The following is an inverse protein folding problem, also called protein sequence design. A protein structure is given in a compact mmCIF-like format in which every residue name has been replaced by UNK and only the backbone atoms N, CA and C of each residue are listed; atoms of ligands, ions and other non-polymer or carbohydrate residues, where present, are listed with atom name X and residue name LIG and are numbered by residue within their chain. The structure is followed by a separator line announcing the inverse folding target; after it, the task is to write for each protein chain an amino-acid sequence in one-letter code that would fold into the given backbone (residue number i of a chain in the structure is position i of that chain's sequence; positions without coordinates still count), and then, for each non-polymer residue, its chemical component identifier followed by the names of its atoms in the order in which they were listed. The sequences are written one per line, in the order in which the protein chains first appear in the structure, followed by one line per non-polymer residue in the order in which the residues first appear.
data_IF_011211824985
#
_entry.id   IF_011211824985
#
_cell.length_a   1.000
_cell.length_b   1.000
_cell.length_c   1.000
_cell.angle_alpha   90.00
_cell.angle_beta   90.00
_cell.angle_gamma   90.00
#
_symmetry.space_group_name_H-M   'P 1'
#
loop_
_entity.id
_entity.type
_entity.pdbx_description
1 polymer ?
#
# COMPACT_ATOMS: atom_id res chain seq x y z
N UNK A 1 50.05 -38.42 9.26
CA UNK A 1 48.50 -37.68 8.55
C UNK A 1 47.15 -38.19 9.45
N UNK A 2 47.39 -37.10 11.01
CA UNK A 2 46.10 -37.15 11.61
C UNK A 2 45.01 -37.12 10.97
N UNK A 3 44.07 -38.01 11.36
CA UNK A 3 42.75 -37.93 10.28
C UNK A 3 41.86 -38.09 11.32
N UNK A 4 40.65 -37.96 11.08
CA UNK A 4 39.14 -37.67 11.93
C UNK A 4 38.83 -38.77 12.63
N UNK A 5 39.68 -39.86 12.85
CA UNK A 5 39.24 -41.27 13.39
C UNK A 5 39.95 -41.18 14.62
N UNK A 6 41.14 -40.39 15.06
CA UNK A 6 41.88 -41.20 16.33
C UNK A 6 40.80 -39.90 17.92
N UNK A 7 40.74 -40.71 18.34
CA UNK A 7 39.49 -39.90 19.47
C UNK A 7 40.43 -38.92 20.89
N UNK A 8 41.97 -38.69 20.68
CA UNK A 8 42.90 -38.29 21.89
C UNK A 8 42.97 -37.18 20.68
N UNK A 9 42.69 -36.73 19.78
CA UNK A 9 43.02 -35.38 18.76
C UNK A 9 42.01 -34.55 18.70
N UNK A 10 42.07 -32.97 19.44
CA UNK A 10 41.36 -32.04 19.81
C UNK A 10 41.49 -31.16 18.77
N UNK A 11 42.40 -30.91 17.96
CA UNK A 11 42.61 -29.81 16.72
C UNK A 11 43.79 -29.98 15.99
N UNK A 12 44.33 -29.30 15.04
CA UNK A 12 45.07 -29.53 14.18
C UNK A 12 45.32 -27.92 13.53
N UNK A 13 46.79 -28.03 12.83
CA UNK A 13 47.05 -26.52 12.14
C UNK A 13 48.01 -27.53 10.90
N UNK A 14 47.27 -26.96 9.87
CA UNK A 14 47.86 -27.62 8.67
C UNK A 14 47.96 -26.83 7.13
N UNK A 15 49.34 -26.78 6.41
CA UNK A 15 49.03 -26.10 5.04
C UNK A 15 47.48 -26.29 4.18
N UNK A 16 46.82 -24.95 3.74
CA UNK A 16 45.62 -25.52 3.56
C UNK A 16 45.67 -25.57 1.83
N UNK A 17 46.21 -25.33 1.23
CA UNK A 17 46.87 -26.09 -0.36
C UNK A 17 48.39 -25.99 0.00
N UNK A 18 48.73 -27.23 -0.79
CA UNK A 18 49.96 -28.04 -1.40
C UNK A 18 50.82 -27.07 -2.24
N UNK A 19 50.59 -26.12 -3.19
CA UNK A 19 51.51 -25.56 -3.76
C UNK A 19 51.13 -24.07 -3.35
N UNK A 20 49.65 -23.30 -3.37
CA UNK A 20 49.46 -22.34 -2.97
C UNK A 20 50.00 -22.06 -1.29
N UNK A 21 50.16 -22.94 -0.66
CA UNK A 21 50.55 -22.66 0.78
C UNK A 21 49.26 -22.88 1.74
N UNK A 22 49.18 -21.09 2.78
CA UNK A 22 47.96 -21.16 3.56
C UNK A 22 47.92 -21.92 4.63
N UNK A 23 46.96 -21.77 5.84
CA UNK A 23 46.64 -22.44 6.82
C UNK A 23 45.48 -22.53 7.12
N UNK A 24 45.12 -23.72 7.32
CA UNK A 24 43.98 -24.22 8.35
C UNK A 24 44.08 -24.49 9.62
N UNK A 25 43.23 -23.99 9.94
CA UNK A 25 42.94 -24.58 11.90
C UNK A 25 41.64 -24.79 12.22
N UNK A 26 41.61 -26.43 12.57
CA UNK A 26 40.27 -27.11 12.88
C UNK A 26 40.68 -27.54 14.23
N UNK A 27 38.98 -27.41 14.85
CA UNK A 27 39.29 -27.80 16.53
C UNK A 27 37.74 -29.17 16.12
N UNK A 28 38.66 -30.18 16.51
CA UNK A 28 37.69 -31.26 17.29
C UNK A 28 36.99 -31.21 18.86
N UNK A 29 35.79 -31.97 18.66
CA UNK A 29 35.18 -32.03 19.89
C UNK A 29 34.64 -33.31 19.52
N UNK A 30 34.64 -34.67 20.47
CA UNK A 30 34.08 -35.85 20.61
C UNK A 30 32.33 -35.39 21.01
N UNK A 31 32.50 -36.77 20.60
CA UNK A 31 30.35 -36.89 20.81
C UNK A 31 30.47 -37.31 22.39
N UNK A 32 30.95 -36.10 23.36
CA UNK A 32 30.20 -36.84 24.49
C UNK A 32 29.01 -36.64 24.82
N UNK A 33 28.07 -36.42 24.03
CA UNK A 33 25.94 -35.76 24.06
C UNK A 33 25.99 -34.47 24.77
N UNK A 34 27.02 -33.57 25.05
CA UNK A 34 26.92 -32.37 25.79
C UNK A 34 27.58 -31.27 24.75
N UNK A 35 26.39 -30.46 24.94
CA UNK A 35 26.65 -29.15 23.92
C UNK A 35 27.80 -28.24 24.36
N UNK A 36 28.33 -27.87 22.96
CA UNK A 36 30.14 -27.50 23.31
C UNK A 36 30.14 -26.82 21.74
N UNK A 37 31.72 -26.32 21.80
CA UNK A 37 32.42 -25.78 20.90
C UNK A 37 33.85 -26.68 20.40
N UNK A 38 33.91 -26.91 19.06
CA UNK A 38 34.90 -27.38 18.21
C UNK A 38 36.27 -26.39 18.42
N UNK A 39 36.03 -25.20 18.05
CA UNK A 39 37.15 -24.47 18.19
C UNK A 39 36.24 -22.88 19.29
N UNK A 40 37.01 -22.20 19.96
CA UNK A 40 36.71 -21.00 20.69
C UNK A 40 37.63 -19.95 20.32
N UNK A 41 37.94 -18.77 19.80
CA UNK A 41 38.29 -17.79 19.46
C UNK A 41 37.21 -16.60 20.28
N UNK A 42 38.62 -15.95 21.53
CA UNK A 42 38.21 -15.19 22.34
C UNK A 42 39.29 -13.96 22.75
N UNK A 43 39.05 -12.76 22.83
CA UNK A 43 40.12 -11.74 23.23
C UNK A 43 39.22 -10.81 24.63
N UNK A 44 40.06 -10.94 25.02
CA UNK A 44 39.82 -9.50 26.68
C UNK A 44 40.88 -8.77 26.72
N UNK A 45 40.07 -7.27 27.15
CA UNK A 45 40.40 -6.38 27.14
C UNK A 45 40.46 -5.63 28.42
N UNK A 46 41.45 -5.27 28.96
CA UNK A 46 41.84 -5.24 30.52
C UNK A 46 41.10 -3.50 30.57
N UNK A 47 40.50 -2.66 29.50
CA UNK A 47 40.41 -1.27 29.55
C UNK A 47 39.12 -1.10 28.61
N UNK A 48 38.80 0.26 28.51
CA UNK A 48 37.94 0.74 27.24
C UNK A 48 38.08 0.30 26.28
N UNK A 49 37.12 -0.65 25.46
CA UNK A 49 37.26 -0.30 24.07
C UNK A 49 36.91 0.98 22.94
N UNK A 50 37.31 0.55 22.04
CA UNK A 50 37.44 1.88 21.26
C UNK A 50 35.36 1.61 20.85
N UNK A 51 35.19 2.66 20.73
CA UNK A 51 33.64 3.37 20.20
C UNK A 51 33.31 4.35 19.02
N UNK A 52 34.54 4.69 18.41
CA UNK A 52 34.30 5.15 17.13
C UNK A 52 34.08 4.35 15.94
N UNK A 53 32.93 4.57 15.05
CA UNK A 53 32.88 3.74 13.66
C UNK A 53 32.98 4.85 12.60
N UNK A 54 34.54 4.73 12.84
CA UNK A 54 35.19 4.98 11.83
C UNK A 54 35.95 3.95 10.66
N UNK A 55 36.67 4.14 9.16
CA UNK A 55 37.83 3.31 8.80
C UNK A 55 38.86 2.67 9.88
N UNK A 56 39.08 3.22 10.66
CA UNK A 56 40.26 2.96 11.39
C UNK A 56 40.03 2.27 12.45
N UNK A 57 38.72 2.55 12.99
CA UNK A 57 38.38 1.90 14.12
C UNK A 57 38.50 0.06 14.26
N UNK A 58 39.00 0.00 15.73
CA UNK A 58 39.65 -1.19 16.03
C UNK A 58 38.61 -2.07 17.04
N UNK A 59 38.49 -3.23 16.74
CA UNK A 59 37.58 -4.24 17.75
C UNK A 59 38.63 -4.80 18.63
N UNK A 60 37.65 -5.74 19.64
CA UNK A 60 38.46 -6.58 20.84
C UNK A 60 38.85 -7.47 20.38
N UNK A 61 38.18 -8.27 19.04
CA UNK A 61 38.75 -9.38 18.05
C UNK A 61 39.08 -8.79 16.71
N UNK A 62 40.29 -8.87 15.73
CA UNK A 62 40.06 -8.14 14.45
C UNK A 62 40.30 -9.73 13.86
N UNK A 63 39.86 -9.49 12.78
CA UNK A 63 39.80 -10.39 11.61
C UNK A 63 39.93 -9.87 10.36
N UNK A 64 40.99 -9.80 10.29
CA UNK A 64 41.79 -8.82 8.39
C UNK A 64 42.12 -9.61 7.18
N UNK A 65 41.32 -9.01 6.07
CA UNK A 65 41.47 -10.10 5.07
C UNK A 65 42.71 -9.18 4.04
N UNK A 66 43.77 -9.84 3.59
CA UNK A 66 44.75 -8.87 3.31
C UNK A 66 44.82 -9.58 1.73
N UNK A 67 45.39 -8.95 0.26
CA UNK A 67 46.14 -9.67 -0.42
C UNK A 67 47.70 -9.38 -0.21
N UNK A 68 48.05 -10.70 -0.83
CA UNK A 68 49.09 -10.10 -0.82
C UNK A 68 49.95 -9.39 -2.55
N UNK A 69 50.52 -8.51 -2.35
CA UNK A 69 51.17 -7.52 -3.41
C UNK A 69 52.49 -6.85 -3.45
N UNK A 70 53.03 -8.15 -4.37
CA UNK A 70 54.44 -8.54 -4.17
C UNK A 70 55.15 -9.11 -2.98
N UNK A 71 55.65 -8.11 -2.71
CA UNK A 71 56.34 -8.50 -0.91
C UNK A 71 55.83 -7.28 -0.08
N UNK A 72 54.85 -7.35 -0.41
CA UNK A 72 53.78 -6.20 0.62
C UNK A 72 52.53 -7.06 0.71
N UNK A 73 52.30 -6.02 2.03
CA UNK A 73 50.59 -6.72 2.35
C UNK A 73 49.77 -5.35 1.45
N UNK A 74 48.56 -5.60 0.63
CA UNK A 74 47.97 -4.83 -0.07
C UNK A 74 46.71 -4.71 -0.03
N UNK A 75 45.59 -3.90 0.15
CA UNK A 75 43.92 -3.88 0.12
C UNK A 75 43.33 -4.98 -0.81
N UNK A 76 42.39 -5.83 -0.17
CA UNK A 76 41.42 -6.04 -0.78
C UNK A 76 40.86 -5.28 -2.26
N UNK A 77 41.04 -5.61 -3.58
CA UNK A 77 39.81 -4.91 -4.47
C UNK A 77 38.44 -4.57 -4.17
N UNK A 78 38.16 -4.29 -5.12
CA UNK A 78 36.19 -4.29 -4.77
C UNK A 78 35.61 -5.18 -5.49
N UNK A 79 34.38 -5.49 -4.56
CA UNK A 79 33.35 -6.68 -5.04
C UNK A 79 34.54 -7.98 -4.18
N UNK A 80 35.59 -8.06 -3.39
CA UNK A 80 36.32 -9.32 -2.77
C UNK A 80 35.70 -9.80 -1.81
N UNK A 81 35.34 -10.55 -1.27
CA UNK A 81 35.05 -11.39 -0.18
C UNK A 81 36.08 -11.00 0.98
N UNK A 82 35.75 -10.99 1.60
CA UNK A 82 37.06 -10.04 3.23
C UNK A 82 36.84 -11.77 4.19
N UNK A 83 35.81 -11.91 4.14
CA UNK A 83 35.06 -13.70 5.34
C UNK A 83 33.87 -13.90 4.86
N UNK A 84 33.99 -15.27 4.99
CA UNK A 84 32.84 -16.43 4.47
C UNK A 84 32.13 -17.29 5.42
N UNK A 85 31.18 -17.22 5.64
CA UNK A 85 30.80 -18.32 6.71
C UNK A 85 30.32 -19.43 5.90
N UNK A 86 30.49 -20.87 5.96
CA UNK A 86 29.95 -21.84 5.36
C UNK A 86 29.34 -23.01 6.12
N UNK A 87 28.19 -23.74 5.64
CA UNK A 87 27.92 -24.81 6.00
C UNK A 87 28.38 -25.52 5.09
N UNK A 88 29.67 -26.26 5.06
CA UNK A 88 30.27 -27.30 3.94
C UNK A 88 31.02 -26.51 3.10
N UNK A 89 30.30 -26.85 1.94
CA UNK A 89 30.27 -26.17 0.60
C UNK A 89 29.60 -25.26 0.16
N UNK A 90 28.35 -24.99 0.83
CA UNK A 90 27.41 -23.84 0.73
C UNK A 90 27.87 -22.54 1.48
N UNK A 91 27.98 -21.29 0.63
CA UNK A 91 27.84 -20.20 1.48
C UNK A 91 26.88 -20.00 2.36
N UNK A 92 27.27 -19.31 3.49
CA UNK A 92 25.75 -18.64 4.25
C UNK A 92 25.76 -16.74 4.11
N UNK A 93 26.79 -16.67 4.39
CA UNK A 93 27.13 -15.33 4.85
C UNK A 93 28.49 -14.61 4.12
N UNK A 94 28.56 -13.78 3.58
CA UNK A 94 29.84 -13.39 2.62
C UNK A 94 30.32 -11.83 3.80
N UNK A 95 31.39 -11.16 4.14
CA UNK A 95 31.69 -9.91 4.41
C UNK A 95 32.29 -9.37 3.42
N UNK A 96 31.72 -8.60 2.33
CA UNK A 96 32.69 -8.41 1.40
C UNK A 96 33.88 -6.65 1.37
N UNK A 97 34.69 -6.21 0.63
CA UNK A 97 35.72 -5.00 0.35
C UNK A 97 34.91 -4.00 1.02
N UNK A 98 33.31 -3.73 0.20
CA UNK A 98 32.80 -2.81 0.19
C UNK A 98 31.74 -2.30 1.90
N UNK A 99 32.11 -3.27 2.58
CA UNK A 99 31.37 -3.54 4.25
C UNK A 99 30.10 -3.80 3.89
N UNK A 100 29.25 -4.38 2.79
CA UNK A 100 28.24 -5.38 2.63
C UNK A 100 28.22 -6.75 3.49
N UNK A 101 27.35 -6.71 3.50
CA UNK A 101 26.74 -8.61 4.31
C UNK A 101 26.12 -8.93 3.48
N UNK A 102 25.99 -9.97 2.85
CA UNK A 102 25.54 -11.13 1.99
C UNK A 102 25.05 -12.76 2.80
N UNK A 103 23.54 -12.63 2.77
CA UNK A 103 23.24 -13.73 3.12
C UNK A 103 23.10 -14.52 2.04
N UNK A 104 22.98 -15.83 1.78
CA UNK A 104 23.13 -16.55 0.85
C UNK A 104 21.96 -17.69 1.36
N UNK A 105 20.93 -17.47 1.61
CA UNK A 105 20.29 -18.57 1.77
C UNK A 105 18.47 -18.65 0.78
N UNK A 106 17.72 -19.74 1.00
CA UNK A 106 16.88 -19.77 -0.18
C UNK A 106 15.53 -19.13 -0.48
N UNK A 107 16.04 -18.07 0.50
CA UNK A 107 14.34 -17.08 0.65
C UNK A 107 15.01 -16.20 1.33
N UNK A 108 15.03 -14.64 0.40
CA UNK A 108 14.84 -13.83 0.83
C UNK A 108 15.94 -12.83 1.63
N UNK A 109 16.45 -11.93 0.99
CA UNK A 109 17.34 -10.95 1.49
C UNK A 109 16.84 -10.59 3.00
N UNK A 110 17.64 -10.97 3.95
CA UNK A 110 17.21 -10.40 5.73
C UNK A 110 17.90 -9.61 6.03
N UNK A 111 17.75 -8.44 6.17
CA UNK A 111 18.70 -7.30 6.00
C UNK A 111 18.45 -7.22 7.29
N UNK A 112 19.55 -7.35 8.56
CA UNK A 112 19.99 -7.25 10.21
C UNK A 112 20.95 -6.24 10.14
N UNK A 113 20.56 -4.86 10.43
CA UNK A 113 21.27 -3.45 10.51
C UNK A 113 20.09 -3.01 11.66
N UNK A 114 20.44 -2.49 12.95
CA UNK A 114 20.17 -1.87 13.81
C UNK A 114 19.35 -0.01 13.20
N UNK A 115 20.03 0.33 12.05
CA UNK A 115 19.57 1.16 10.64
C UNK A 115 19.61 1.00 9.81
N UNK A 116 19.50 -0.17 9.06
CA UNK A 116 19.92 -0.79 7.28
C UNK A 116 18.35 -1.89 7.50
N UNK A 117 17.48 -1.28 7.14
CA UNK A 117 16.56 -1.73 6.13
C UNK A 117 16.32 -1.18 5.31
N UNK A 118 15.52 -1.51 4.01
CA UNK A 118 14.73 -0.65 2.52
C UNK A 118 14.21 -0.06 3.15
N UNK A 119 13.68 0.56 4.84
CA UNK A 119 12.59 1.25 5.29
C UNK A 119 13.33 2.82 5.17
N UNK A 120 14.44 2.91 5.22
CA UNK A 120 15.05 4.82 5.71
C UNK A 120 14.74 5.19 4.07
N UNK A 121 15.25 4.98 2.93
CA UNK A 121 15.01 5.21 1.38
C UNK A 121 13.67 5.83 1.38
N UNK A 122 12.75 5.31 2.48
CA UNK A 122 11.31 4.94 1.81
C UNK A 122 10.30 5.91 3.15
N UNK A 123 11.17 5.94 4.01
CA UNK A 123 10.34 6.59 5.11
C UNK A 123 9.10 5.53 6.22
N UNK A 124 9.59 4.31 5.74
CA UNK A 124 8.53 3.34 6.22
C UNK A 124 9.61 2.19 7.17
N UNK A 125 9.15 2.34 8.40
CA UNK A 125 9.87 1.27 9.19
C UNK A 125 9.59 -0.46 8.49
N UNK A 126 10.08 -0.85 7.56
CA UNK A 126 10.11 -2.05 6.99
C UNK A 126 10.81 -1.97 5.25
N UNK A 127 10.68 -3.64 4.98
CA UNK A 127 11.45 -3.94 3.74
C UNK A 127 10.52 -3.59 2.93
N UNK A 128 10.62 -3.05 1.55
CA UNK A 128 10.21 -3.18 0.35
C UNK A 128 10.49 -4.21 -0.71
N UNK A 129 10.21 -5.58 -1.49
CA UNK A 129 11.14 -6.40 -2.13
C UNK A 129 10.44 -6.23 -3.79
N UNK A 130 10.93 -6.08 -4.85
CA UNK A 130 10.77 -6.61 -5.86
C UNK A 130 9.46 -6.01 -6.87
N UNK A 131 10.11 -5.12 -7.83
CA UNK A 131 9.43 -4.96 -9.32
C UNK A 131 7.63 -5.47 -9.31
N UNK A 132 6.94 -4.37 -8.55
CA UNK A 132 5.69 -5.12 -8.70
C UNK A 132 4.46 -4.32 -7.40
N UNK A 133 4.45 -2.99 -7.60
CA UNK A 133 3.97 -2.40 -6.47
C UNK A 133 4.24 -2.87 -5.05
N UNK A 134 3.38 -2.31 -4.28
CA UNK A 134 3.10 -2.53 -3.03
C UNK A 134 2.16 -3.71 -2.74
N UNK A 135 2.21 -4.88 -2.09
CA UNK A 135 1.44 -5.99 -1.97
C UNK A 135 1.45 -5.58 -0.33
N UNK A 136 0.29 -5.84 -0.11
CA UNK A 136 -0.34 -5.72 1.16
C UNK A 136 -1.26 -6.92 1.05
N UNK A 137 -0.83 -8.28 1.46
CA UNK A 137 -1.69 -9.12 1.54
C UNK A 137 -1.68 -10.25 2.52
N UNK A 138 -2.86 -10.56 3.08
CA UNK A 138 -2.83 -11.32 4.38
C UNK A 138 -3.30 -12.46 4.21
N UNK A 139 -2.94 -13.65 4.43
CA UNK A 139 -3.16 -14.92 3.62
C UNK A 139 -4.46 -15.93 4.76
N UNK A 140 -5.23 -15.07 5.47
CA UNK A 140 -6.56 -15.55 5.86
C UNK A 140 -7.26 -15.43 5.07
N UNK A 141 -8.06 -16.09 5.07
CA UNK A 141 -9.57 -16.18 4.61
C UNK A 141 -10.39 -15.32 4.50
N UNK A 142 -10.46 -14.30 5.82
CA UNK A 142 -10.97 -13.56 6.63
C UNK A 142 -10.39 -12.73 7.34
N UNK A 143 -9.34 -11.67 6.90
CA UNK A 143 -9.30 -10.69 7.42
C UNK A 143 -8.71 -9.37 6.59
N UNK A 144 -9.29 -8.02 7.40
CA UNK A 144 -9.17 -6.85 6.64
C UNK A 144 -7.66 -6.43 6.00
N UNK A 145 -7.71 -6.03 4.89
CA UNK A 145 -6.55 -5.23 4.67
C UNK A 145 -6.82 -3.65 4.33
N UNK A 146 -6.34 -2.82 5.24
CA UNK A 146 -6.46 -1.51 5.26
C UNK A 146 -5.09 -0.64 4.72
N UNK A 147 -5.12 -0.22 3.67
CA UNK A 147 -4.29 0.61 3.29
C UNK A 147 -4.62 1.91 4.06
N UNK A 148 -3.71 2.78 4.66
CA UNK A 148 -4.31 3.97 5.07
C UNK A 148 -2.97 5.14 4.69
N UNK A 149 -3.57 6.38 3.75
CA UNK A 149 -2.58 7.26 3.83
C UNK A 149 -3.19 8.54 4.73
N UNK A 150 -2.16 8.62 5.38
CA UNK A 150 -2.69 10.12 6.57
C UNK A 150 -1.96 11.00 6.03
N UNK A 151 -2.53 12.39 6.65
CA UNK A 151 -2.53 13.45 6.55
C UNK A 151 -3.02 13.90 7.49
N UNK A 152 -2.42 14.62 8.31
CA UNK A 152 -2.41 15.39 9.88
C UNK A 152 -3.82 15.26 10.34
N UNK A 153 -3.80 13.58 10.45
CA UNK A 153 -5.36 13.55 11.23
C UNK A 153 -6.32 13.14 10.77
N UNK A 154 -6.32 13.18 9.50
CA UNK A 154 -7.07 12.92 8.04
C UNK A 154 -6.38 11.74 7.45
N UNK A 155 -7.52 10.49 7.14
CA UNK A 155 -6.78 8.96 6.91
C UNK A 155 -8.14 9.29 5.52
N UNK A 156 -7.61 8.62 4.22
CA UNK A 156 -7.86 7.93 3.26
C UNK A 156 -7.51 6.19 3.43
N UNK A 157 -8.43 5.89 3.36
CA UNK A 157 -8.92 4.49 3.70
C UNK A 157 -8.53 3.57 1.76
N UNK A 158 -8.12 3.00 1.62
CA UNK A 158 -8.39 1.85 0.25
C UNK A 158 -8.68 0.56 1.31
N UNK A 159 -9.58 -0.37 0.84
CA UNK A 159 -9.48 -1.72 1.55
C UNK A 159 -10.73 -2.39 1.25
N UNK A 160 -10.72 -3.33 1.11
CA UNK A 160 -12.04 -4.55 1.05
C UNK A 160 -12.31 -4.81 2.17
N UNK A 161 -13.43 -5.23 2.76
CA UNK A 161 -13.87 -5.91 4.27
C UNK A 161 -14.93 -6.98 4.15
N UNK A 162 -14.54 -8.30 4.13
CA UNK A 162 -15.32 -9.38 4.49
C UNK A 162 -16.78 -9.40 3.44
N UNK A 163 -16.96 -9.27 2.45
CA UNK A 163 -17.82 -9.05 1.19
C UNK A 163 -17.71 -9.00 -0.43
N UNK A 164 -19.10 -9.33 -0.66
CA UNK A 164 -19.18 -9.10 -2.08
C UNK A 164 -18.83 -7.44 -2.78
N UNK A 165 -18.30 -6.34 -2.29
CA UNK A 165 -18.18 -5.24 -2.73
C UNK A 165 -17.48 -4.29 -2.29
N UNK A 166 -15.95 -4.09 -2.54
CA UNK A 166 -15.79 -2.57 -2.09
C UNK A 166 -14.83 -2.05 -3.60
N UNK A 167 -14.59 -1.19 -4.24
CA UNK A 167 -14.73 -0.03 -3.91
C UNK A 167 -13.61 0.77 -3.68
N UNK A 168 -13.63 1.10 -4.98
CA UNK A 168 -12.35 2.16 -5.83
C UNK A 168 -10.53 1.58 -5.09
N UNK A 169 -10.96 0.67 -4.99
CA UNK A 169 -10.15 0.02 -6.16
C UNK A 169 -10.92 -0.67 -7.39
N UNK A 170 -9.88 -0.64 -8.75
CA UNK A 170 -10.76 -0.49 -9.98
C UNK A 170 -10.40 -2.17 -10.62
N UNK A 171 -11.24 -2.42 -11.43
CA UNK A 171 -10.75 -3.64 -12.52
C UNK A 171 -10.74 -3.28 -14.15
N UNK A 172 -10.56 -4.20 -14.74
CA UNK A 172 -9.71 -4.21 -16.04
C UNK A 172 -10.68 -3.65 -17.17
N UNK A 173 -11.89 -3.52 -17.35
CA UNK A 173 -13.18 -3.57 -18.24
C UNK A 173 -13.98 -1.89 -17.93
N UNK A 174 -13.19 -0.66 -17.55
CA UNK A 174 -13.46 0.14 -18.06
C UNK A 174 -14.97 1.14 -17.72
N UNK A 175 -15.25 1.06 -16.60
CA UNK A 175 -16.03 2.21 -16.10
C UNK A 175 -16.03 2.84 -14.76
N UNK A 176 -16.78 3.98 -14.37
CA UNK A 176 -15.76 4.96 -13.48
C UNK A 176 -16.17 4.68 -12.16
N UNK A 177 -15.43 5.61 -11.08
CA UNK A 177 -14.89 5.41 -9.36
C UNK A 177 -16.62 5.72 -8.47
N UNK A 178 -16.65 5.01 -7.65
CA UNK A 178 -17.28 4.67 -6.16
C UNK A 178 -18.25 3.90 -5.90
N UNK A 179 -18.50 3.32 -4.91
CA UNK A 179 -18.74 1.75 -4.93
C UNK A 179 -19.96 1.58 -4.24
N UNK A 180 -20.45 0.68 -4.28
CA UNK A 180 -21.80 -0.26 -3.78
C UNK A 180 -22.03 -1.91 -2.98
N UNK A 181 -22.68 -1.78 -2.67
CA UNK A 181 -22.92 -2.86 -1.93
C UNK A 181 -24.47 -3.57 -1.79
N UNK A 182 -24.98 -4.32 -2.17
CA UNK A 182 -25.96 -4.82 -2.12
C UNK A 182 -27.38 -3.44 -3.25
N UNK A 183 -28.43 -3.80 -3.40
CA UNK A 183 -29.25 -3.18 -4.16
C UNK A 183 -29.34 -1.85 -4.65
N UNK A 184 -28.36 -1.07 -4.11
CA UNK A 184 -28.77 0.39 -4.30
C UNK A 184 -27.07 1.06 -5.02
N UNK A 185 -26.78 1.25 -5.88
CA UNK A 185 -25.80 2.10 -6.63
C UNK A 185 -25.03 3.03 -6.13
N UNK A 186 -24.05 4.22 -6.81
CA UNK A 186 -23.47 5.10 -6.47
C UNK A 186 -23.87 6.67 -5.66
N UNK A 187 -23.73 6.63 -4.11
CA UNK A 187 -23.71 7.34 -2.76
C UNK A 187 -22.82 8.28 -2.56
N UNK A 188 -22.64 9.49 -2.58
CA UNK A 188 -22.45 10.45 -2.08
C UNK A 188 -22.58 10.65 -0.56
N UNK A 189 -22.64 11.01 0.31
CA UNK A 189 -23.13 10.90 1.74
C UNK A 189 -22.16 12.01 2.80
N UNK A 190 -22.90 12.76 3.42
CA UNK A 190 -22.28 13.34 4.62
C UNK A 190 -23.30 12.97 5.94
N UNK A 191 -22.48 13.44 6.98
CA UNK A 191 -23.05 13.44 8.25
C UNK A 191 -23.90 12.12 8.38
N UNK A 192 -23.61 11.05 7.93
CA UNK A 192 -24.56 9.75 7.54
C UNK A 192 -26.04 10.10 7.18
N UNK A 193 -26.19 10.71 6.03
CA UNK A 193 -27.30 11.03 5.63
C UNK A 193 -26.67 10.75 3.86
N UNK A 194 -27.36 9.94 3.15
CA UNK A 194 -27.19 10.33 1.71
C UNK A 194 -27.83 11.56 1.04
N UNK A 195 -26.75 12.21 0.41
CA UNK A 195 -27.14 13.01 -0.76
C UNK A 195 -27.31 13.18 -1.50
N UNK A 196 -26.76 12.06 -2.47
CA UNK A 196 -26.73 11.70 -3.49
C UNK A 196 -27.02 10.40 -3.96
N UNK A 197 -27.79 9.48 -4.67
CA UNK A 197 -27.60 8.17 -4.63
C UNK A 197 -27.82 7.92 -6.25
N UNK A 198 -26.84 6.86 -7.50
CA UNK A 198 -27.26 6.57 -8.35
C UNK A 198 -28.11 5.29 -8.07
N UNK A 199 -29.14 5.26 -8.08
CA UNK A 199 -29.71 3.54 -8.56
C UNK A 199 -29.83 2.44 -9.10
N UNK A 200 -29.87 1.15 -9.06
CA UNK A 200 -29.81 0.22 -9.88
C UNK A 200 -30.23 0.05 -11.44
N UNK A 201 -30.98 1.18 -11.52
CA UNK A 201 -31.99 1.65 -13.00
C UNK A 201 -30.91 3.14 -13.42
N UNK A 202 -29.95 3.50 -12.58
CA UNK A 202 -29.08 4.34 -13.10
C UNK A 202 -29.99 5.74 -12.44
N UNK A 203 -30.93 5.73 -11.80
CA UNK A 203 -31.66 7.27 -11.46
C UNK A 203 -30.93 7.74 -10.49
N UNK A 204 -30.58 9.28 -10.73
CA UNK A 204 -30.02 10.14 -9.51
C UNK A 204 -30.88 10.92 -8.06
N UNK A 205 -30.80 9.98 -7.29
CA UNK A 205 -32.06 10.61 -6.63
C UNK A 205 -31.16 11.55 -5.79
N UNK A 206 -31.46 12.49 -4.73
CA UNK A 206 -30.71 13.31 -4.36
C UNK A 206 -31.96 13.78 -3.22
N UNK A 207 -31.16 13.70 -1.39
CA UNK A 207 -32.06 13.53 -0.58
C UNK A 207 -33.17 15.23 0.10
N UNK A 208 -32.36 16.06 -0.89
CA UNK A 208 -33.31 17.45 -0.05
C UNK A 208 -33.39 18.36 -1.52
N UNK A 209 -33.42 19.17 -1.83
CA UNK A 209 -33.37 19.80 -3.30
C UNK A 209 -32.79 19.36 -4.21
N UNK A 210 -33.28 18.86 -5.52
CA UNK A 210 -32.57 18.94 -6.78
C UNK A 210 -32.53 20.45 -7.74
N UNK A 211 -31.71 21.41 -7.45
CA UNK A 211 -31.34 22.17 -8.11
C UNK A 211 -30.86 21.83 -9.66
N UNK A 212 -31.60 21.96 -10.17
CA UNK A 212 -31.23 21.53 -12.00
C UNK A 212 -30.80 23.25 -12.25
N UNK A 213 -29.95 23.48 -13.02
CA UNK A 213 -29.29 25.09 -13.31
C UNK A 213 -29.34 24.10 -14.86
N UNK A 214 -30.54 24.81 -15.62
CA UNK A 214 -31.14 25.15 -16.98
C UNK A 214 -32.46 23.93 -17.06
N UNK A 215 -32.65 24.04 -18.52
CA UNK A 215 -34.02 23.19 -18.92
C UNK A 215 -33.56 21.89 -18.42
N UNK A 216 -34.86 21.02 -17.70
CA UNK A 216 -35.21 20.05 -17.06
C UNK A 216 -36.72 19.58 -16.77
N UNK A 217 -36.59 18.32 -17.47
CA UNK A 217 -38.13 18.19 -17.34
C UNK A 217 -38.51 16.87 -16.15
N UNK A 218 -39.65 17.64 -15.34
CA UNK A 218 -39.81 16.26 -14.06
C UNK A 218 -40.72 15.53 -14.95
N UNK A 219 -40.38 14.29 -14.39
CA UNK A 219 -40.80 13.04 -14.17
C UNK A 219 -40.82 11.75 -13.47
N UNK A 220 -41.13 10.86 -13.22
CA UNK A 220 -41.21 9.99 -11.79
C UNK A 220 -42.42 9.11 -12.40
N UNK A 221 -42.68 8.18 -13.37
CA UNK A 221 -43.14 7.05 -13.69
C UNK A 221 -43.98 7.38 -14.42
N UNK A 222 -44.27 6.86 -15.92
CA UNK A 222 -44.79 7.07 -17.47
C UNK A 222 -46.13 6.17 -17.05
N UNK A 223 -47.18 6.98 -17.56
CA UNK A 223 -48.23 6.47 -18.25
C UNK A 223 -47.88 6.80 -19.72
N UNK A 224 -47.90 5.82 -20.35
CA UNK A 224 -47.94 6.07 -22.04
C UNK A 224 -48.06 6.85 -22.58
N UNK A 225 -48.59 8.22 -22.38
CA UNK A 225 -49.01 9.24 -22.86
C UNK A 225 -48.65 10.68 -21.81
N UNK A 226 -47.92 10.52 -20.52
CA UNK A 226 -47.85 11.70 -19.58
C UNK A 226 -46.20 12.61 -19.82
N UNK A 227 -46.32 13.28 -19.47
CA UNK A 227 -45.13 14.01 -19.94
C UNK A 227 -44.52 14.42 -18.50
N UNK A 228 -45.70 14.61 -17.39
CA UNK A 228 -45.51 15.08 -16.03
C UNK A 228 -46.60 14.46 -15.05
N UNK A 229 -46.40 13.98 -14.05
CA UNK A 229 -47.52 13.60 -12.90
C UNK A 229 -47.06 14.22 -11.98
N UNK A 230 -47.82 14.84 -10.93
CA UNK A 230 -47.95 15.77 -9.79
C UNK A 230 -48.79 14.64 -8.77
N UNK A 231 -48.05 14.70 -7.49
CA UNK A 231 -49.00 13.95 -6.23
C UNK A 231 -50.01 14.87 -5.77
N UNK A 232 -51.04 13.87 -5.60
CA UNK A 232 -52.77 14.65 -5.00
C UNK A 232 -52.01 15.73 -3.88
N UNK A 233 -53.10 17.10 -4.44
CA UNK A 233 -53.17 17.88 -3.32
C UNK A 233 -53.39 17.87 -1.60
N UNK A 234 -52.84 18.28 -0.94
CA UNK A 234 -53.55 18.35 0.84
C UNK A 234 -54.20 19.53 0.95
N UNK A 235 -55.25 19.84 2.03
CA UNK A 235 -55.92 21.14 2.46
C UNK A 235 -54.92 22.34 2.76
N UNK A 236 -53.27 21.41 3.27
CA UNK A 236 -52.10 21.79 3.34
C UNK A 236 -50.94 22.54 2.35
N UNK A 237 -51.10 21.50 1.07
CA UNK A 237 -49.93 21.73 0.26
C UNK A 237 -50.63 21.61 -1.38
N UNK A 238 -50.53 22.55 -2.04
CA UNK A 238 -50.73 22.32 -3.67
C UNK A 238 -49.59 21.23 -4.39
N UNK A 239 -50.12 20.50 -5.33
CA UNK A 239 -49.27 19.67 -5.92
C UNK A 239 -48.35 20.78 -7.14
N UNK A 240 -48.53 21.71 -7.25
CA UNK A 240 -47.92 22.81 -7.96
C UNK A 240 -48.17 23.62 -7.25
N UNK A 241 -47.26 24.60 -7.47
CA UNK A 241 -47.02 26.38 -7.43
C UNK A 241 -46.22 26.75 -8.14
N UNK A 242 -47.00 28.31 -8.97
CA UNK A 242 -46.27 28.64 -10.33
C UNK A 242 -46.36 30.43 -9.39
N UNK A 243 -44.96 30.48 -8.78
CA UNK A 243 -45.32 31.81 -8.16
C UNK A 243 -45.40 32.91 -8.79
N UNK A 244 -46.18 34.41 -8.86
CA UNK A 244 -46.75 35.35 -9.38
C UNK A 244 -45.54 36.29 -10.19
N UNK A 245 -45.91 36.56 -11.00
CA UNK A 245 -44.17 37.14 -11.91
C UNK A 245 -45.04 38.37 -13.12
N UNK A 246 -44.12 39.04 -13.46
CA UNK A 246 -44.07 40.00 -14.70
C UNK A 246 -45.06 38.78 -15.95
N UNK A 247 -45.48 39.46 -16.96
CA UNK A 247 -46.02 38.91 -17.82
C UNK A 247 -44.92 38.36 -18.88
N UNK A 248 -44.20 37.25 -19.35
CA UNK A 248 -43.51 36.64 -20.51
C UNK A 248 -43.76 38.26 -21.71
N UNK A 249 -42.44 38.91 -21.79
CA UNK A 249 -42.56 39.63 -23.26
C UNK A 249 -42.92 38.90 -24.56
N UNK A 250 -42.60 37.52 -24.69
CA UNK A 250 -42.54 36.57 -26.04
C UNK A 250 -42.88 35.47 -25.39
N UNK A 251 -44.51 35.16 -24.73
CA UNK A 251 -44.88 33.78 -24.23
C UNK A 251 -44.61 32.88 -25.85
N UNK A 252 -43.82 31.85 -25.60
CA UNK A 252 -44.39 30.96 -26.38
C UNK A 252 -45.44 29.62 -26.17
N UNK A 253 -46.00 29.25 -27.59
CA UNK A 253 -47.12 27.97 -27.42
C UNK A 253 -47.06 26.45 -26.00
N UNK A 254 -47.19 27.12 -24.98
CA UNK A 254 -47.18 25.98 -23.89
C UNK A 254 -47.14 26.53 -22.48
N UNK A 255 -46.36 27.99 -23.16
CA UNK A 255 -46.40 28.85 -21.64
C UNK A 255 -46.94 28.81 -20.92
N UNK A 256 -46.93 29.01 -19.28
CA UNK A 256 -47.70 28.99 -18.63
C UNK A 256 -47.37 29.99 -16.78
N UNK A 257 -47.85 31.09 -16.91
CA UNK A 257 -47.20 32.37 -15.80
C UNK A 257 -48.17 32.53 -15.58
N UNK A 258 -48.35 33.26 -13.90
CA UNK A 258 -49.29 33.98 -13.13
C UNK A 258 -48.66 35.08 -13.14
N UNK A 259 -49.51 36.12 -13.13
CA UNK A 259 -49.32 37.45 -12.57
C UNK A 259 -50.31 37.75 -11.40
N UNK A 260 -50.05 38.95 -10.61
CA UNK A 260 -51.08 39.43 -9.91
C UNK A 260 -52.52 39.67 -10.50
N UNK A 261 -52.86 39.57 -11.71
CA UNK A 261 -54.23 39.25 -12.31
C UNK A 261 -54.90 38.37 -12.35
N UNK A 262 -54.03 37.10 -12.20
CA UNK A 262 -54.61 35.30 -12.38
C UNK A 262 -53.62 34.48 -12.65
N UNK A 263 -54.13 33.59 -13.43
CA UNK A 263 -53.10 32.65 -14.46
C UNK A 263 -53.39 32.89 -15.44
N UNK A 264 -52.76 32.52 -16.82
CA UNK A 264 -52.56 33.06 -17.93
C UNK A 264 -51.64 31.59 -18.28
N UNK A 265 -51.91 30.83 -19.86
CA UNK A 265 -51.57 30.16 -20.76
C UNK A 265 -51.66 30.86 -22.15
N UNK A 266 -50.60 30.26 -22.85
CA UNK A 266 -50.04 30.87 -23.93
C UNK A 266 -51.07 29.57 -25.15
N UNK A 267 -51.51 29.53 -26.27
CA UNK A 267 -52.12 28.28 -27.01
C UNK A 267 -52.48 29.32 -27.87
N UNK A 268 -51.79 28.12 -29.21
CA UNK A 268 -51.62 28.92 -30.69
C UNK A 268 -51.81 30.43 -30.95
N UNK A 269 -50.37 30.74 -30.61
CA UNK A 269 -50.11 32.74 -30.79
C UNK A 269 -51.88 33.31 -29.69
N UNK A 270 -52.21 32.95 -29.43
CA UNK A 270 -52.93 33.34 -28.19
C UNK A 270 -52.76 33.64 -26.41
N UNK A 271 -52.96 34.50 -25.82
CA UNK A 271 -52.92 35.00 -24.43
C UNK A 271 -54.42 34.14 -24.16
N UNK A 272 -54.68 33.08 -23.56
CA UNK A 272 -55.46 33.15 -22.42
C UNK A 272 -55.59 33.59 -20.88
N UNK A 273 -56.45 33.89 -20.33
CA UNK A 273 -56.53 34.64 -18.90
C UNK A 273 -56.95 35.97 -18.62
N UNK A 274 -57.13 36.06 -17.30
CA UNK A 274 -56.61 35.84 -16.15
C UNK A 274 -57.93 34.43 -16.12
N UNK A 275 -57.69 33.13 -15.86
CA UNK A 275 -58.45 32.27 -15.75
C UNK A 275 -58.53 32.87 -13.67
N UNK A 276 -59.65 32.31 -13.16
CA UNK A 276 -60.25 32.52 -11.62
C UNK A 276 -61.03 30.98 -11.61
#
# INVERSE_FOLDING_TARGET
MIDKAETDTYGDMMVAQGTSGGLTITGYKDADGLAGFALWMRGFLGEAGETGKTTSATGIVNIEAAIKSGTTVGAAGANQNLLSIKNLSTTRFIFDAEAELHCVGAGGTSVYGENASIADALGVTGLITGLGGITLSNGATDADIVNTIVNSGTNLLFGVSDSIASRFIGSSNNYAFWGTTGADGLEWATNNIVRMAIDVVGAVTMGYDLAVMGDTGLGIAVSASAFGVFGAPTTAKASARLPHGSAPTSPADGDIWTTSAGLFVRIDGSTVGPLS
#
